data_IF_248728345373
#
_entry.id   IF_248728345373
#
_cell.length_a   1.000
_cell.length_b   1.000
_cell.length_c   1.000
_cell.angle_alpha   90.00
_cell.angle_beta   90.00
_cell.angle_gamma   90.00
#
_symmetry.space_group_name_H-M   'P 1'
#
loop_
_entity.id
_entity.type
_entity.pdbx_description
1 polymer ?
#
# COMPACT_ATOMS: atom_id res chain seq x y z
N UNK A 1 59.80 -29.93 29.89
CA UNK A 1 59.15 -29.69 28.44
C UNK A 1 57.45 -29.66 28.53
N UNK A 2 57.10 -28.10 28.48
CA UNK A 2 55.96 -27.70 28.64
C UNK A 2 55.32 -27.49 27.63
N UNK A 3 54.39 -28.23 27.36
CA UNK A 3 53.72 -28.20 25.77
C UNK A 3 52.77 -26.85 25.99
N UNK A 4 52.80 -25.77 25.47
CA UNK A 4 51.72 -24.29 24.95
C UNK A 4 50.62 -24.92 24.52
N UNK A 5 49.27 -24.77 24.85
CA UNK A 5 48.42 -24.94 24.06
C UNK A 5 47.71 -23.72 23.00
N UNK A 6 47.86 -23.03 21.95
CA UNK A 6 47.21 -22.31 21.46
C UNK A 6 46.28 -22.43 21.11
N UNK A 7 45.60 -21.70 22.11
CA UNK A 7 43.69 -21.11 21.89
C UNK A 7 43.65 -20.27 20.66
N UNK A 8 43.23 -21.05 19.36
CA UNK A 8 42.72 -19.76 18.21
C UNK A 8 40.74 -19.98 18.85
N UNK A 9 41.01 -18.46 19.04
CA UNK A 9 39.75 -18.17 18.97
C UNK A 9 39.23 -17.21 17.56
N UNK A 10 38.10 -17.74 17.30
CA UNK A 10 37.33 -17.58 16.56
C UNK A 10 36.34 -16.54 15.95
N UNK A 11 36.55 -15.41 15.76
CA UNK A 11 35.88 -14.34 15.38
C UNK A 11 34.71 -14.74 14.79
N UNK A 12 33.68 -14.85 15.14
CA UNK A 12 32.73 -14.79 13.99
C UNK A 12 32.09 -13.58 13.78
N UNK A 13 32.50 -13.02 12.52
CA UNK A 13 32.11 -11.86 12.13
C UNK A 13 30.68 -11.87 11.42
N UNK A 14 29.72 -11.85 12.52
CA UNK A 14 28.17 -11.54 12.35
C UNK A 14 27.98 -10.15 11.34
N UNK A 15 28.00 -10.56 10.06
CA UNK A 15 28.01 -9.77 9.05
C UNK A 15 25.83 -9.56 9.02
N UNK A 16 25.99 -8.28 10.08
CA UNK A 16 24.20 -8.05 9.63
C UNK A 16 24.18 -7.58 8.42
N UNK A 17 24.20 -8.05 7.03
CA UNK A 17 23.11 -7.11 6.12
C UNK A 17 22.23 -6.54 6.16
N UNK A 18 22.32 -5.26 6.30
CA UNK A 18 21.16 -4.09 6.57
C UNK A 18 20.39 -4.32 5.24
N UNK A 19 19.00 -4.09 5.34
CA UNK A 19 18.49 -4.51 4.37
C UNK A 19 18.44 -3.90 3.02
N UNK A 20 19.19 -3.75 2.39
CA UNK A 20 19.52 -3.13 1.08
C UNK A 20 18.22 -2.44 0.07
N UNK A 21 17.17 -2.52 0.64
CA UNK A 21 15.81 -2.45 0.18
C UNK A 21 15.03 -1.05 0.38
N UNK A 22 15.84 0.07 1.31
CA UNK A 22 15.63 1.33 1.88
C UNK A 22 16.27 2.57 0.78
N UNK A 23 17.08 2.09 0.07
CA UNK A 23 17.68 3.48 -0.50
C UNK A 23 16.86 3.75 -1.70
N UNK A 24 16.06 4.84 -1.77
CA UNK A 24 15.28 5.12 -2.91
C UNK A 24 13.94 5.45 -2.74
N UNK A 25 13.42 4.96 -1.24
CA UNK A 25 11.94 5.41 -1.26
C UNK A 25 11.64 6.55 -0.72
N UNK A 26 10.99 7.73 -1.27
CA UNK A 26 10.52 9.09 -0.53
C UNK A 26 10.01 8.71 0.58
N UNK A 27 10.70 9.37 1.50
CA UNK A 27 10.40 9.27 3.10
C UNK A 27 8.53 9.50 3.48
N UNK A 28 7.97 8.94 3.95
CA UNK A 28 6.20 8.89 4.21
C UNK A 28 6.22 9.97 4.78
N UNK A 29 5.40 10.84 3.94
CA UNK A 29 5.23 12.60 4.13
C UNK A 29 4.40 12.50 5.20
N UNK A 30 5.23 12.40 6.43
CA UNK A 30 3.73 12.46 7.81
C UNK A 30 3.95 11.71 8.43
N UNK A 31 3.70 11.63 9.84
CA UNK A 31 3.26 10.92 10.73
C UNK A 31 1.40 10.70 11.00
N UNK A 32 0.69 9.51 9.80
CA UNK A 32 -0.48 8.92 10.39
C UNK A 32 -0.67 8.17 11.42
N UNK A 33 -2.14 8.45 11.84
CA UNK A 33 -2.81 7.14 13.21
C UNK A 33 -2.36 6.00 11.77
N UNK A 34 -2.42 5.24 12.67
CA UNK A 34 -2.31 3.81 11.95
C UNK A 34 -1.04 3.45 11.60
N UNK A 35 -0.72 2.76 11.14
CA UNK A 35 0.83 2.06 10.08
C UNK A 35 1.11 2.19 8.79
N UNK A 36 2.34 2.07 8.29
CA UNK A 36 3.07 2.00 7.23
C UNK A 36 3.62 0.72 6.80
N UNK A 37 3.33 0.08 5.86
CA UNK A 37 3.74 -1.06 5.57
C UNK A 37 4.11 -1.18 3.96
N UNK A 38 5.14 -2.32 3.71
CA UNK A 38 5.52 -2.09 2.34
C UNK A 38 4.35 -3.22 1.54
N UNK A 39 4.66 -3.36 0.36
CA UNK A 39 3.71 -4.28 -0.43
C UNK A 39 3.82 -5.87 -0.04
N UNK A 40 4.85 -6.34 0.04
CA UNK A 40 5.41 -7.49 0.95
C UNK A 40 5.04 -7.70 2.07
N UNK A 41 5.10 -6.64 3.09
CA UNK A 41 4.42 -6.91 4.07
C UNK A 41 3.34 -6.61 4.36
N UNK A 42 2.56 -5.89 3.78
CA UNK A 42 1.25 -6.08 3.47
C UNK A 42 0.33 -7.61 2.74
N UNK A 43 1.18 -8.35 2.11
CA UNK A 43 0.56 -9.10 1.12
C UNK A 43 1.00 -9.80 2.36
N UNK A 44 2.17 -10.23 3.07
CA UNK A 44 2.04 -10.98 4.48
C UNK A 44 1.17 -11.14 4.97
N UNK A 45 0.61 -10.14 5.60
CA UNK A 45 -0.22 -9.77 7.01
C UNK A 45 -1.72 -10.36 6.13
N UNK A 46 -2.01 -10.03 5.15
CA UNK A 46 -3.52 -10.64 4.09
C UNK A 46 -2.86 -12.37 4.27
N UNK A 47 -2.03 -12.96 4.02
CA UNK A 47 -1.79 -14.49 4.27
C UNK A 47 -2.10 -14.74 5.71
N UNK A 48 -1.84 -13.74 6.82
CA UNK A 48 -1.94 -14.48 8.03
C UNK A 48 -3.00 -14.45 8.36
N UNK A 49 -4.34 -13.87 7.83
CA UNK A 49 -5.44 -13.92 8.31
C UNK A 49 -6.16 -13.33 7.34
N UNK A 50 -6.28 -14.37 6.29
CA UNK A 50 -7.31 -14.00 5.05
C UNK A 50 -8.91 -13.75 5.92
N UNK A 51 -9.48 -14.22 6.37
CA UNK A 51 -10.99 -13.67 7.04
C UNK A 51 -10.95 -12.63 7.49
N UNK A 52 -10.01 -11.57 8.19
CA UNK A 52 -10.17 -10.52 9.13
C UNK A 52 -9.04 -9.76 8.17
N UNK A 53 -8.71 -9.59 6.95
CA UNK A 53 -7.73 -8.55 6.61
C UNK A 53 -8.06 -8.30 5.08
N UNK A 54 -8.36 -7.27 4.93
CA UNK A 54 -8.59 -6.94 3.44
C UNK A 54 -7.72 -5.99 2.94
N UNK A 55 -7.53 -5.53 1.65
CA UNK A 55 -6.73 -4.81 0.64
C UNK A 55 -7.77 -3.80 0.13
N UNK A 56 -7.76 -2.61 0.31
CA UNK A 56 -8.78 -1.81 -0.25
C UNK A 56 -7.75 -0.68 -1.10
N UNK A 57 -8.15 -0.81 -2.48
CA UNK A 57 -7.98 0.26 -3.37
C UNK A 57 -9.01 1.50 -3.93
N UNK A 58 -8.21 2.35 -3.51
CA UNK A 58 -8.69 3.68 -2.85
C UNK A 58 -8.47 4.76 -4.45
N UNK A 59 -8.05 4.00 -5.51
CA UNK A 59 -7.86 4.74 -6.75
C UNK A 59 -9.26 4.64 -7.39
N UNK A 60 -9.35 5.17 -8.83
CA UNK A 60 -10.18 5.73 -9.09
C UNK A 60 -10.42 4.22 -9.85
N UNK A 61 -12.01 4.05 -10.49
CA UNK A 61 -12.23 2.68 -10.69
C UNK A 61 -11.71 2.25 -12.67
N UNK A 62 -11.46 3.73 -12.99
CA UNK A 62 -10.92 3.95 -14.67
C UNK A 62 -8.99 2.57 -13.80
N UNK A 63 -8.11 3.70 -12.97
CA UNK A 63 -6.64 2.99 -12.63
C UNK A 63 -7.26 1.71 -12.01
N UNK A 64 -7.93 1.10 -11.41
CA UNK A 64 -8.46 -0.16 -11.18
C UNK A 64 -8.37 -0.96 -12.04
N UNK A 65 -9.37 -0.73 -12.98
CA UNK A 65 -9.78 -1.58 -14.02
C UNK A 65 -8.51 -1.34 -15.03
N UNK A 66 -7.83 0.05 -15.69
CA UNK A 66 -7.14 -0.07 -16.99
C UNK A 66 -5.89 -0.18 -16.72
N UNK A 67 -5.29 -0.13 -15.13
CA UNK A 67 -3.72 0.08 -15.12
C UNK A 67 -3.51 -1.12 -14.40
N UNK A 68 -4.57 -1.76 -13.49
CA UNK A 68 -4.89 -3.60 -13.41
C UNK A 68 -4.82 -3.23 -11.80
N UNK A 69 -4.92 -3.88 -10.83
CA UNK A 69 -5.09 -3.98 -9.61
C UNK A 69 -4.70 -5.05 -8.40
N UNK A 70 -4.03 -5.30 -7.54
CA UNK A 70 -3.97 -6.51 -6.63
C UNK A 70 -5.00 -7.40 -6.52
N UNK A 71 -4.58 -8.62 -6.88
CA UNK A 71 -5.99 -9.54 -6.68
C UNK A 71 -6.61 -10.07 -5.40
N UNK A 72 -8.08 -9.89 -5.75
CA UNK A 72 -8.26 -9.55 -4.42
C UNK A 72 -8.77 -8.47 -3.69
N UNK A 73 -8.44 -7.23 -4.02
CA UNK A 73 -8.72 -6.15 -3.27
C UNK A 73 -10.29 -5.52 -3.75
N UNK A 74 -10.63 -4.79 -2.94
CA UNK A 74 -12.05 -4.33 -3.07
C UNK A 74 -11.33 -3.18 -3.37
N UNK A 75 -12.05 -2.18 -4.61
CA UNK A 75 -12.27 -0.81 -5.21
C UNK A 75 -13.43 -0.09 -4.43
N UNK A 76 -12.87 0.88 -3.23
CA UNK A 76 -13.78 1.62 -3.10
C UNK A 76 -12.72 2.82 -2.89
N UNK A 77 -13.17 3.99 -4.08
CA UNK A 77 -12.31 5.41 -4.70
C UNK A 77 -12.57 5.84 -3.75
N UNK A 78 -11.52 6.88 -3.04
CA UNK A 78 -11.59 7.86 -2.30
C UNK A 78 -11.82 9.26 -2.85
N UNK A 79 -11.83 9.24 -4.63
CA UNK A 79 -12.35 10.52 -4.99
C UNK A 79 -12.89 10.22 -6.45
N UNK A 80 -13.26 10.51 -7.08
CA UNK A 80 -13.64 10.73 -8.88
C UNK A 80 -13.29 11.38 -9.53
N UNK A 81 -13.32 11.20 -10.53
CA UNK A 81 -12.84 12.43 -11.71
C UNK A 81 -14.20 13.18 -11.91
N UNK A 82 -14.17 14.22 -12.50
CA UNK A 82 -15.36 14.78 -13.12
C UNK A 82 -15.52 15.03 -14.58
N UNK A 83 -15.72 15.23 -15.41
CA UNK A 83 -16.14 16.12 -16.99
C UNK A 83 -15.13 17.11 -17.14
N UNK A 84 -15.18 18.01 -16.23
CA UNK A 84 -14.59 19.19 -16.21
C UNK A 84 -13.64 19.30 -15.68
N UNK A 85 -12.18 20.24 -16.65
CA UNK A 85 -11.19 20.27 -16.76
C UNK A 85 -10.48 21.25 -15.56
N UNK A 86 -9.06 21.02 -15.10
CA UNK A 86 -8.19 21.30 -14.21
C UNK A 86 -7.37 21.66 -14.33
N UNK A 87 -5.75 22.62 -13.84
CA UNK A 87 -5.03 22.98 -14.55
C UNK A 87 -3.94 21.92 -15.10
N UNK A 88 -4.15 20.21 -14.57
CA UNK A 88 -3.68 19.28 -14.74
C UNK A 88 -4.29 18.27 -14.93
N UNK A 89 -5.08 18.24 -16.35
CA UNK A 89 -6.16 17.16 -15.86
C UNK A 89 -7.55 17.38 -15.77
N UNK A 90 -8.13 16.16 -15.57
CA UNK A 90 -9.75 16.21 -15.03
C UNK A 90 -9.84 16.47 -13.77
N UNK A 91 -10.97 17.56 -13.00
CA UNK A 91 -11.20 17.81 -11.86
C UNK A 91 -11.60 16.43 -10.76
N UNK A 92 -11.25 16.74 -9.87
CA UNK A 92 -11.52 15.08 -8.63
C UNK A 92 -12.31 15.83 -7.56
N UNK A 93 -13.22 15.21 -7.26
CA UNK A 93 -14.16 15.27 -6.17
C UNK A 93 -14.07 14.47 -5.41
N UNK A 94 -14.30 14.51 -3.76
CA UNK A 94 -14.05 13.19 -2.91
C UNK A 94 -15.42 12.21 -3.08
N UNK A 95 -15.21 11.22 -2.89
CA UNK A 95 -16.09 10.21 -2.24
C UNK A 95 -16.95 10.45 -1.14
N UNK A 96 -18.20 11.17 -1.32
CA UNK A 96 -18.94 11.68 0.11
C UNK A 96 -19.16 10.15 0.54
N UNK A 97 -19.09 9.09 0.36
CA UNK A 97 -19.95 7.72 0.54
C UNK A 97 -18.68 7.23 1.46
N UNK A 98 -17.20 7.40 0.99
CA UNK A 98 -16.23 6.62 1.20
C UNK A 98 -16.21 5.63 2.77
N UNK A 99 -16.62 6.59 3.58
CA UNK A 99 -16.85 5.68 4.86
C UNK A 99 -17.86 5.04 5.27
N UNK A 100 -19.01 5.17 4.81
CA UNK A 100 -20.50 4.44 4.48
C UNK A 100 -19.72 2.96 3.89
N UNK A 101 -19.68 3.00 2.87
CA UNK A 101 -19.13 2.19 1.94
C UNK A 101 -18.49 1.19 2.17
N UNK A 102 -16.77 2.09 3.32
CA UNK A 102 -16.31 1.05 4.25
C UNK A 102 -16.97 0.42 5.48
N UNK A 103 -17.28 0.76 6.04
CA UNK A 103 -18.42 0.34 7.09
C UNK A 103 -19.77 -0.37 6.66
N UNK A 104 -20.17 -0.98 5.49
CA UNK A 104 -21.22 -1.57 4.83
C UNK A 104 -20.40 -2.69 4.28
N UNK A 105 -18.78 -2.94 4.39
CA UNK A 105 -18.16 -4.21 3.72
C UNK A 105 -17.38 -4.69 5.05
N UNK A 106 -16.50 -4.07 5.68
CA UNK A 106 -15.76 -4.46 7.07
C UNK A 106 -16.51 -3.88 8.38
N UNK A 107 -15.89 -4.55 9.47
CA UNK A 107 -16.30 -4.56 10.76
C UNK A 107 -14.86 -3.48 11.51
N UNK A 108 -15.31 -2.56 12.11
CA UNK A 108 -14.58 -1.77 12.40
C UNK A 108 -13.65 -2.41 13.61
N UNK A 109 -14.12 -3.19 14.28
CA UNK A 109 -13.51 -3.47 15.56
C UNK A 109 -12.68 -4.80 14.85
N UNK A 110 -13.13 -5.64 14.48
CA UNK A 110 -12.23 -7.23 14.16
C UNK A 110 -11.58 -7.08 12.86
N UNK A 111 -11.57 -6.15 11.94
CA UNK A 111 -11.00 -6.31 10.57
C UNK A 111 -9.89 -5.20 10.46
N UNK A 112 -8.72 -6.08 9.92
CA UNK A 112 -7.81 -5.20 9.55
C UNK A 112 -7.74 -4.12 7.91
N UNK A 113 -7.66 -3.63 7.40
CA UNK A 113 -7.80 -2.66 6.40
C UNK A 113 -6.42 -2.15 6.20
N UNK A 114 -5.89 -2.55 4.58
CA UNK A 114 -4.26 -2.53 3.83
C UNK A 114 -5.29 -1.37 3.28
N UNK A 115 -4.81 -0.39 3.00
CA UNK A 115 -5.24 0.87 1.45
C UNK A 115 -4.17 1.00 1.13
N UNK A 116 -4.49 0.90 0.20
CA UNK A 116 -3.00 1.02 -1.57
C UNK A 116 -4.10 2.08 -2.20
N UNK A 117 -3.07 2.82 -2.79
CA UNK A 117 -3.73 3.66 -4.10
C UNK A 117 -1.99 3.01 -4.69
N UNK A 118 -1.99 4.48 -5.62
CA UNK A 118 -0.83 4.92 -6.52
C UNK A 118 0.36 4.65 -6.20
N UNK A 119 0.75 5.68 -4.82
CA UNK A 119 2.28 5.45 -4.52
C UNK A 119 2.10 4.87 -2.94
N UNK A 120 1.10 5.67 -2.39
CA UNK A 120 1.12 5.53 -1.17
C UNK A 120 0.59 6.80 -0.84
N UNK A 121 0.36 7.59 -1.58
CA UNK A 121 0.00 9.58 -0.68
C UNK A 121 -1.65 9.33 -0.99
N UNK A 122 -2.23 9.00 -1.35
CA UNK A 122 -3.58 8.82 -1.52
C UNK A 122 -4.41 7.79 -0.18
N UNK A 123 -3.51 6.79 0.11
CA UNK A 123 -4.30 5.49 0.79
C UNK A 123 -4.21 6.49 2.30
N UNK A 124 -2.93 7.50 2.88
CA UNK A 124 -2.61 7.98 3.96
C UNK A 124 -4.25 8.64 4.38
N UNK A 125 -5.06 9.67 3.59
CA UNK A 125 -6.12 10.47 4.25
C UNK A 125 -7.05 8.95 4.02
N UNK A 126 -6.98 8.19 3.54
CA UNK A 126 -8.08 6.75 3.96
C UNK A 126 -8.00 6.45 5.08
N UNK A 127 -6.66 6.36 4.99
CA UNK A 127 -6.48 5.41 6.97
C UNK A 127 -6.77 6.36 7.62
N UNK A 128 -6.81 7.48 8.02
CA UNK A 128 -7.29 8.64 8.23
C UNK A 128 -8.62 8.77 8.73
N UNK A 129 -9.09 8.73 7.69
CA UNK A 129 -10.95 9.05 7.96
C UNK A 129 -11.44 7.05 8.02
N UNK A 130 -10.85 5.99 7.99
CA UNK A 130 -11.40 5.02 8.55
C UNK A 130 -11.15 5.23 10.30
N UNK A 131 -9.89 5.75 10.70
CA UNK A 131 -9.44 5.80 12.16
C UNK A 131 -10.93 6.81 12.39
N UNK A 132 -11.14 7.85 12.30
CA UNK A 132 -11.80 8.93 12.56
C UNK A 132 -13.23 7.98 12.52
N UNK A 133 -13.39 7.08 11.75
CA UNK A 133 -14.72 6.75 11.72
C UNK A 133 -15.28 5.27 12.54
N UNK A 134 -13.56 4.56 13.23
CA UNK A 134 -13.49 4.15 14.51
C UNK A 134 -13.35 2.86 13.79
N UNK A 135 -12.67 2.60 12.99
CA UNK A 135 -11.29 1.52 13.18
C UNK A 135 -10.70 1.67 13.79
N UNK A 136 -9.97 0.43 14.20
CA UNK A 136 -8.70 0.82 15.36
C UNK A 136 -7.88 0.55 14.51
N UNK A 137 -6.93 2.06 15.09
CA UNK A 137 -5.47 2.58 14.54
C UNK A 137 -4.23 0.96 14.27
N UNK A 138 -4.48 0.39 15.18
CA UNK A 138 -3.41 -0.70 14.90
C UNK A 138 -3.63 -1.77 13.76
N UNK A 139 -5.07 -2.10 13.46
CA UNK A 139 -6.00 -2.41 11.92
C UNK A 139 -5.80 -1.46 11.26
N UNK A 140 -5.14 -0.36 11.05
CA UNK A 140 -5.12 0.34 10.12
C UNK A 140 -3.56 0.91 9.26
N UNK A 141 -3.55 0.39 7.77
CA UNK A 141 -2.60 0.40 7.58
C UNK A 141 -2.34 1.24 6.39
N UNK A 142 -1.64 1.97 5.70
CA UNK A 142 -0.77 2.17 4.40
C UNK A 142 0.16 1.72 3.70
N UNK A 143 0.13 1.36 2.50
CA UNK A 143 0.69 0.26 1.79
C UNK A 143 1.44 1.57 1.03
N UNK A 144 2.61 1.57 1.18
CA UNK A 144 3.72 2.60 0.80
C UNK A 144 3.96 2.14 -0.15
N UNK A 145 4.90 2.76 -1.66
CA UNK A 145 4.94 2.46 -2.59
C UNK A 145 3.41 2.14 -3.76
N UNK A 146 2.30 1.71 -3.11
CA UNK A 146 1.26 1.88 -3.26
C UNK A 146 1.47 0.63 -4.48
N UNK A 147 0.39 0.69 -5.63
CA UNK A 147 0.38 -0.45 -6.80
C UNK A 147 1.57 -0.29 -7.70
N UNK A 148 1.85 1.35 -8.20
CA UNK A 148 2.90 1.22 -9.28
C UNK A 148 4.24 1.70 -8.85
N UNK A 149 4.65 1.75 -7.16
CA UNK A 149 5.43 2.18 -6.72
C UNK A 149 5.94 4.06 -6.87
N UNK A 150 7.13 4.22 -5.78
CA UNK A 150 7.19 5.69 -6.03
C UNK A 150 8.48 6.16 -7.60
N UNK A 151 8.60 7.31 -7.48
CA UNK A 151 9.49 7.54 -8.06
C UNK A 151 10.87 7.91 -8.31
N UNK A 152 11.75 7.15 -8.99
CA UNK A 152 13.39 7.69 -8.77
C UNK A 152 13.54 9.20 -8.75
N UNK A 153 14.17 9.63 -7.55
CA UNK A 153 14.52 11.23 -7.14
C UNK A 153 15.44 11.25 -7.60
N UNK A 154 16.21 10.31 -7.80
CA UNK A 154 17.95 11.10 -7.53
C UNK A 154 18.44 10.88 -9.04
N UNK A 155 18.43 12.56 -9.31
CA UNK A 155 19.03 13.22 -10.64
C UNK A 155 20.03 12.62 -11.87
N UNK A 156 20.51 12.33 -10.85
CA UNK A 156 21.75 11.79 -11.67
C UNK A 156 21.46 10.19 -12.70
N UNK A 157 19.99 9.53 -11.55
CA UNK A 157 19.95 8.00 -12.41
C UNK A 157 19.46 8.57 -14.11
N UNK A 158 19.97 7.32 -14.58
CA UNK A 158 18.62 7.86 -15.75
C UNK A 158 17.45 7.07 -15.99
N UNK A 159 16.93 7.12 -15.12
CA UNK A 159 15.55 6.86 -14.52
C UNK A 159 14.98 7.62 -13.65
N UNK A 160 15.53 8.72 -13.38
CA UNK A 160 14.97 10.10 -12.92
C UNK A 160 13.26 10.10 -13.31
N UNK A 161 12.62 10.55 -12.35
CA UNK A 161 11.16 10.61 -12.73
C UNK A 161 10.48 9.51 -13.08
N UNK A 162 11.19 8.78 -13.40
CA UNK A 162 10.32 6.98 -13.58
C UNK A 162 9.57 6.68 -12.26
N UNK A 163 8.38 5.70 -12.14
CA UNK A 163 8.15 4.62 -11.38
C UNK A 163 8.79 3.38 -11.49
N UNK A 164 9.68 3.22 -10.66
CA UNK A 164 10.41 1.70 -10.76
C UNK A 164 11.02 1.61 -9.27
N UNK A 165 10.54 2.21 -7.91
CA UNK A 165 10.88 2.07 -6.72
C UNK A 165 10.24 1.40 -5.75
N UNK A 166 9.64 0.18 -5.62
CA UNK A 166 9.00 -0.69 -5.04
C UNK A 166 7.44 -0.57 -5.23
N UNK A 167 6.46 -0.94 -4.68
CA UNK A 167 5.40 -1.28 -5.71
C UNK A 167 5.12 -2.46 -5.53
N UNK A 168 2.98 -2.76 -5.14
CA UNK A 168 2.86 -4.01 -5.91
C UNK A 168 2.88 -4.52 -6.74
N UNK A 169 3.03 -4.33 -8.33
CA UNK A 169 3.37 -5.24 -9.55
C UNK A 169 4.72 -4.93 -9.68
N UNK A 170 5.57 -4.19 -9.26
CA UNK A 170 6.98 -4.26 -9.23
C UNK A 170 7.47 -5.17 -8.37
N UNK A 171 7.03 -5.64 -7.49
CA UNK A 171 7.44 -6.47 -6.17
C UNK A 171 7.14 -7.66 -6.75
N UNK A 172 6.28 -7.95 -7.95
CA UNK A 172 5.50 -9.31 -8.23
C UNK A 172 5.05 -9.62 -7.48
N UNK A 173 3.99 -8.93 -6.74
CA UNK A 173 3.17 -9.56 -6.53
C UNK A 173 1.87 -9.77 -6.75
N UNK A 174 0.90 -10.37 -6.49
CA UNK A 174 -0.05 -11.29 -7.64
C UNK A 174 -1.13 -10.03 -7.75
N UNK A 175 -1.21 -9.88 -9.14
CA UNK A 175 -2.66 -8.78 -9.59
C UNK A 175 -2.93 -8.93 -11.30
N UNK A 176 -3.97 -8.66 -11.68
CA UNK A 176 -4.81 -8.52 -12.41
C UNK A 176 -5.24 -7.30 -12.98
N UNK A 177 -6.31 -7.52 -14.30
CA UNK A 177 -7.23 -6.98 -14.88
C UNK A 177 -7.88 -7.29 -14.98
N UNK A 178 -8.26 -8.89 -14.26
CA UNK A 178 -9.67 -9.99 -14.33
C UNK A 178 -10.95 -8.78 -13.46
N UNK A 179 -12.15 -8.02 -13.54
CA UNK A 179 -13.35 -7.63 -13.14
C UNK A 179 -13.92 -8.71 -12.45
N UNK A 180 -13.55 -8.46 -10.81
CA UNK A 180 -14.68 -9.57 -10.20
C UNK A 180 -15.83 -8.67 -9.55
N UNK A 181 -16.95 -8.83 -9.83
CA UNK A 181 -18.15 -7.94 -9.23
C UNK A 181 -18.25 -8.07 -7.59
N UNK A 182 -17.60 -8.57 -6.99
CA UNK A 182 -17.21 -8.94 -5.49
C UNK A 182 -16.49 -7.63 -5.00
N UNK A 183 -15.13 -7.37 -5.54
CA UNK A 183 -14.54 -6.49 -5.52
C UNK A 183 -14.56 -5.02 -6.15
N UNK A 184 -15.16 -4.97 -6.76
CA UNK A 184 -15.91 -3.79 -7.76
C UNK A 184 -16.74 -2.86 -7.02
N UNK A 185 -16.41 -1.69 -7.38
CA UNK A 185 -16.95 -0.17 -6.78
C UNK A 185 -18.55 -0.15 -7.01
N UNK A 186 -19.77 -0.53 -6.85
CA UNK A 186 -20.66 -0.58 -7.60
C UNK A 186 -21.42 -0.21 -6.72
N UNK A 187 -21.70 0.84 -6.27
CA UNK A 187 -22.82 2.09 -5.64
C UNK A 187 -23.64 2.22 -5.99
N UNK A 188 -23.97 1.73 -7.75
CA UNK A 188 -25.53 2.22 -8.47
C UNK A 188 -26.06 0.56 -8.12
N UNK A 189 -25.98 -0.40 -7.62
CA UNK A 189 -26.47 -1.34 -7.92
C UNK A 189 -26.79 -1.87 -6.19
N UNK A 190 -26.87 -1.39 -5.36
CA UNK A 190 -27.11 -1.80 -3.78
C UNK A 190 -28.87 -1.25 -4.01
#
# INVERSE_FOLDING_TARGET
>A
MKKALLSAAIVLLSCTAAPALEQGRNPVKGIHPGGSVTPIQAYKILQQDPEHTFLVDVRTRYEYQDVGHPTGAYNIPLRFYTTATARRGYRKVPNENFVADLKALFNPETDTILFICRSGERSIPATEAAIDAGFKADKVYNVRGGFEGDLVMNPDSPLYGKRTVGGWSLDGLPWTYEMDRKYMYQPDLK
#
